data_IF_499891988256
#
_entry.id   IF_499891988256
#
_cell.length_a   1.000
_cell.length_b   1.000
_cell.length_c   1.000
_cell.angle_alpha   90.00
_cell.angle_beta   90.00
_cell.angle_gamma   90.00
#
_symmetry.space_group_name_H-M   'P 1'
#
loop_
_entity.id
_entity.type
_entity.pdbx_description
1 polymer ?
#
# COMPACT_ATOMS: atom_id res chain seq x y z
N UNK A 1 1.13 12.55 45.71
CA UNK A 1 1.99 12.90 44.26
C UNK A 1 2.63 12.23 43.08
N UNK A 2 1.97 13.01 42.09
CA UNK A 2 2.19 12.23 40.52
C UNK A 2 2.21 13.11 39.52
N UNK A 3 3.26 12.61 38.47
CA UNK A 3 3.60 13.22 37.77
C UNK A 3 2.52 13.51 36.48
N UNK A 4 2.15 14.22 36.05
CA UNK A 4 0.89 14.33 34.67
C UNK A 4 1.95 13.82 33.24
N UNK A 5 1.33 13.00 32.63
CA UNK A 5 2.13 12.06 31.65
C UNK A 5 2.57 13.26 30.62
N UNK A 6 3.44 13.39 30.07
CA UNK A 6 3.32 14.61 28.80
C UNK A 6 2.92 13.20 27.91
N UNK A 7 1.37 14.22 27.44
CA UNK A 7 0.79 13.45 26.36
C UNK A 7 1.41 13.48 24.74
N UNK A 8 2.32 12.75 24.28
CA UNK A 8 2.72 12.99 23.04
C UNK A 8 1.56 12.94 22.12
N UNK A 9 1.68 14.42 21.77
CA UNK A 9 0.91 15.40 20.85
C UNK A 9 0.84 14.44 19.27
N UNK A 10 -0.43 13.71 18.96
CA UNK A 10 -0.20 13.05 17.59
C UNK A 10 -0.19 14.36 16.60
N UNK A 11 1.11 14.50 16.39
CA UNK A 11 1.44 15.73 15.05
C UNK A 11 1.51 15.02 13.98
N UNK A 12 0.19 14.75 12.83
CA UNK A 12 0.08 13.99 11.92
C UNK A 12 -0.76 14.70 11.20
N UNK A 13 -0.50 15.74 10.43
CA UNK A 13 -1.63 16.03 9.00
C UNK A 13 -1.44 17.47 8.64
N UNK A 14 -1.11 18.40 9.80
CA UNK A 14 -0.79 19.57 9.32
C UNK A 14 0.40 19.67 8.76
N UNK A 15 1.55 19.36 9.34
CA UNK A 15 3.03 19.28 8.45
C UNK A 15 2.69 20.10 6.95
N UNK A 16 2.38 18.61 6.15
CA UNK A 16 2.41 19.09 4.87
C UNK A 16 1.66 20.24 4.33
N UNK A 17 1.01 21.13 4.93
CA UNK A 17 0.00 22.36 4.59
C UNK A 17 1.98 23.39 4.48
N UNK A 18 2.09 23.70 2.67
CA UNK A 18 2.84 24.81 2.93
C UNK A 18 2.28 26.57 3.44
N UNK A 19 2.93 26.72 4.64
CA UNK A 19 2.42 28.12 5.30
C UNK A 19 3.53 28.68 5.37
N UNK A 20 4.75 28.34 5.31
CA UNK A 20 6.08 29.11 5.54
C UNK A 20 6.58 29.96 4.46
N UNK A 21 6.96 31.01 4.23
CA UNK A 21 7.88 31.72 3.19
C UNK A 21 8.85 31.33 3.23
N UNK A 22 10.01 31.48 2.23
CA UNK A 22 11.74 31.24 2.37
C UNK A 22 12.27 32.04 3.20
N UNK A 23 11.68 32.97 3.63
CA UNK A 23 13.00 34.06 4.81
C UNK A 23 12.71 33.15 6.28
N UNK A 24 11.27 32.46 6.76
CA UNK A 24 10.43 31.82 7.51
C UNK A 24 11.13 30.76 7.45
N UNK A 25 11.18 29.66 6.80
CA UNK A 25 11.63 28.55 6.21
C UNK A 25 12.97 28.61 7.05
N UNK A 26 14.13 29.13 5.96
CA UNK A 26 15.61 29.70 6.11
C UNK A 26 15.92 29.81 7.68
N UNK A 27 14.83 30.86 8.55
CA UNK A 27 15.27 31.16 9.92
C UNK A 27 15.10 29.63 10.55
N UNK A 28 14.17 28.62 10.36
CA UNK A 28 13.60 27.11 10.87
C UNK A 28 14.50 26.66 10.76
N UNK A 29 15.21 26.30 9.36
CA UNK A 29 16.31 25.18 9.05
C UNK A 29 17.29 25.91 9.53
N UNK A 30 17.46 27.43 10.42
CA UNK A 30 19.40 27.94 10.99
C UNK A 30 19.53 27.84 9.43
N UNK A 31 19.20 28.20 8.13
CA UNK A 31 20.09 28.42 6.92
C UNK A 31 19.63 29.75 6.17
N UNK A 32 20.18 30.15 5.09
CA UNK A 32 20.60 31.11 4.74
C UNK A 32 19.71 31.49 3.70
N UNK A 33 18.41 31.69 3.48
CA UNK A 33 17.50 31.82 1.76
C UNK A 33 17.96 31.69 0.25
N UNK A 34 19.34 32.30 0.28
CA UNK A 34 19.47 31.44 -0.63
C UNK A 34 19.91 29.98 -0.88
N UNK A 35 20.53 29.50 0.30
CA UNK A 35 20.68 28.14 0.15
C UNK A 35 19.96 27.13 -0.47
N UNK A 36 18.53 28.01 0.46
CA UNK A 36 17.36 27.30 0.30
C UNK A 36 16.94 27.29 -1.47
N UNK A 37 16.91 28.14 -1.98
CA UNK A 37 16.77 28.71 -3.52
C UNK A 37 17.73 27.71 -4.14
N UNK A 38 19.09 27.11 -3.81
CA UNK A 38 20.09 26.60 -4.57
C UNK A 38 19.52 24.88 -4.36
N UNK A 39 19.18 24.50 -2.88
CA UNK A 39 18.55 23.27 -3.15
C UNK A 39 17.12 22.93 -3.34
N UNK A 40 16.18 23.71 -3.71
CA UNK A 40 14.61 24.29 -4.62
C UNK A 40 15.68 23.15 -5.97
N UNK A 41 16.64 24.11 -6.38
CA UNK A 41 17.00 24.29 -7.94
C UNK A 41 17.59 22.93 -8.04
N UNK A 42 18.19 22.15 -7.11
CA UNK A 42 18.66 20.80 -7.35
C UNK A 42 17.77 19.88 -6.90
N UNK A 43 16.44 20.40 -6.63
CA UNK A 43 15.48 19.49 -6.90
C UNK A 43 15.43 18.50 -5.55
N UNK A 44 16.21 18.86 -4.32
CA UNK A 44 16.28 18.58 -2.99
C UNK A 44 14.88 18.72 -2.19
N UNK A 45 14.65 20.02 -2.61
CA UNK A 45 13.59 19.94 -1.76
C UNK A 45 12.53 21.07 -2.72
N UNK A 46 10.78 20.44 -3.10
CA UNK A 46 9.91 21.01 -3.76
C UNK A 46 8.95 22.08 -3.19
N UNK A 47 9.20 23.40 -2.51
CA UNK A 47 8.15 23.63 -2.33
C UNK A 47 7.06 24.21 -3.00
N UNK A 48 5.92 24.41 -2.53
CA UNK A 48 4.63 24.85 -2.91
C UNK A 48 4.79 26.36 -3.61
N UNK A 49 4.32 26.11 -4.84
CA UNK A 49 4.15 27.63 -5.57
C UNK A 49 2.95 28.62 -5.36
N UNK A 50 2.57 30.06 -5.05
CA UNK A 50 1.77 31.05 -4.77
C UNK A 50 1.24 31.62 -6.28
N UNK A 51 0.24 31.82 -6.68
CA UNK A 51 -0.15 32.15 -7.91
C UNK A 51 0.71 33.59 -8.44
N UNK A 52 1.45 34.62 -7.00
CA UNK A 52 2.67 35.49 -7.92
C UNK A 52 3.86 34.70 -7.91
N UNK A 53 4.18 33.45 -7.49
CA UNK A 53 5.21 33.32 -8.42
C UNK A 53 6.58 32.38 -6.86
N UNK A 54 5.84 33.10 -5.73
CA UNK A 54 6.30 33.06 -4.10
C UNK A 54 6.64 31.81 -3.60
N UNK A 55 7.61 31.14 -3.25
CA UNK A 55 7.59 29.62 -2.85
C UNK A 55 7.11 29.46 -1.16
N UNK A 56 5.95 28.57 -0.91
CA UNK A 56 5.66 28.20 -0.10
C UNK A 56 6.40 27.30 0.65
N UNK A 57 6.57 26.57 1.81
CA UNK A 57 7.05 25.28 2.34
C UNK A 57 5.92 25.32 3.50
N UNK A 58 6.50 23.75 3.32
CA UNK A 58 5.36 23.52 4.69
C UNK A 58 6.54 23.30 5.50
N UNK A 59 6.07 22.06 7.07
CA UNK A 59 6.50 21.93 8.18
C UNK A 59 7.47 21.00 7.98
N UNK A 60 7.03 20.15 6.64
CA UNK A 60 7.56 18.83 6.45
C UNK A 60 9.01 19.06 5.34
N UNK A 61 9.17 20.46 4.56
CA UNK A 61 9.84 20.74 3.92
C UNK A 61 11.16 21.15 4.75
N UNK A 62 10.50 21.92 6.29
CA UNK A 62 11.84 22.55 6.92
C UNK A 62 12.55 21.72 7.59
N UNK A 63 11.69 20.31 8.24
CA UNK A 63 12.52 18.97 8.48
C UNK A 63 13.15 18.35 7.77
N UNK A 64 13.09 18.50 6.30
CA UNK A 64 14.01 17.89 5.18
C UNK A 64 15.24 18.52 5.23
N UNK A 65 14.94 20.17 5.14
CA UNK A 65 15.72 21.05 4.79
C UNK A 65 17.10 21.09 6.13
N UNK A 66 16.47 21.04 7.54
CA UNK A 66 17.31 20.70 8.62
C UNK A 66 17.99 19.45 8.64
N UNK A 67 17.36 18.23 7.98
CA UNK A 67 18.25 16.62 7.88
C UNK A 67 18.90 16.65 6.10
N UNK A 68 18.67 17.33 5.53
CA UNK A 68 19.84 18.57 4.08
C UNK A 68 21.21 18.51 4.88
N UNK A 69 20.64 19.70 5.81
CA UNK A 69 22.20 20.25 6.82
C UNK A 69 22.91 19.15 7.47
N UNK A 70 22.27 18.54 8.02
CA UNK A 70 23.11 17.36 9.18
C UNK A 70 23.82 16.54 8.28
N UNK A 71 23.50 16.31 7.39
CA UNK A 71 24.22 15.35 6.22
C UNK A 71 25.06 16.12 5.84
N UNK A 72 24.50 17.46 4.81
CA UNK A 72 26.44 18.07 4.48
C UNK A 72 27.00 18.19 5.58
N UNK A 73 27.26 18.82 7.09
CA UNK A 73 27.95 18.95 7.56
C UNK A 73 28.47 17.53 8.03
N UNK A 74 27.75 16.34 8.04
CA UNK A 74 28.65 15.03 8.30
C UNK A 74 29.65 14.62 7.07
N UNK A 75 29.55 15.57 5.88
CA UNK A 75 30.84 14.89 4.95
C UNK A 75 29.80 14.53 3.89
N UNK A 76 28.46 14.37 3.70
CA UNK A 76 27.61 13.78 2.36
C UNK A 76 27.82 14.38 1.46
N UNK A 77 28.05 14.15 0.26
CA UNK A 77 27.77 15.15 -1.01
C UNK A 77 26.74 15.79 -1.45
N UNK A 78 25.82 16.48 -1.77
CA UNK A 78 24.37 16.71 -2.13
C UNK A 78 24.17 16.06 -3.32
N UNK A 79 24.53 15.23 -3.71
CA UNK A 79 24.45 14.81 -5.40
C UNK A 79 23.99 12.74 -4.26
N UNK A 80 24.71 12.66 -3.07
CA UNK A 80 24.86 11.44 -2.40
C UNK A 80 23.60 11.92 -1.58
N UNK A 81 22.96 12.80 -1.09
CA UNK A 81 21.94 13.59 0.01
C UNK A 81 20.56 12.77 -1.30
N UNK A 82 20.79 13.73 -2.09
CA UNK A 82 19.68 13.29 -3.25
C UNK A 82 19.11 11.82 -3.31
N UNK A 83 20.79 11.27 -4.14
CA UNK A 83 20.09 9.34 -3.71
C UNK A 83 19.52 9.38 -2.75
N UNK A 84 19.90 9.58 -1.71
CA UNK A 84 19.18 9.07 -0.14
C UNK A 84 17.91 8.90 -0.40
N UNK A 85 17.48 10.42 -0.33
CA UNK A 85 15.83 10.89 -0.94
C UNK A 85 15.28 9.94 -2.12
N UNK A 86 15.97 9.82 -2.84
CA UNK A 86 15.28 9.46 -4.28
C UNK A 86 15.13 7.79 -3.54
N UNK A 87 16.02 7.24 -3.15
CA UNK A 87 15.81 5.87 -2.43
C UNK A 87 14.83 5.69 -1.05
N UNK A 88 14.77 6.63 0.05
CA UNK A 88 13.87 6.34 0.52
C UNK A 88 12.34 6.47 -0.33
N UNK A 89 12.13 7.91 -0.97
CA UNK A 89 10.72 7.99 -1.63
C UNK A 89 10.84 6.40 -2.16
N UNK A 90 11.53 6.07 -3.01
CA UNK A 90 11.09 4.12 -3.78
C UNK A 90 10.98 3.78 -2.88
N UNK A 91 11.23 3.26 -1.64
CA UNK A 91 11.13 2.31 -0.29
C UNK A 91 9.66 2.40 -0.08
N UNK A 92 9.37 3.70 0.37
CA UNK A 92 7.80 4.41 0.85
C UNK A 92 6.87 3.99 -0.63
N UNK A 93 7.28 4.03 -1.74
CA UNK A 93 6.32 3.32 -2.83
C UNK A 93 5.57 2.31 -3.11
N UNK A 94 7.44 1.53 -2.69
CA UNK A 94 7.07 -0.33 -2.85
C UNK A 94 6.60 -0.80 -1.19
N UNK A 95 6.89 -0.26 -0.23
CA UNK A 95 5.88 -0.17 1.20
C UNK A 95 4.30 -0.46 0.92
N UNK A 96 4.13 0.99 0.04
CA UNK A 96 2.71 1.13 0.00
C UNK A 96 2.18 -0.01 -1.10
N UNK A 97 2.80 0.00 -2.26
CA UNK A 97 2.63 -1.38 -3.34
C UNK A 97 2.30 -2.83 -2.56
N UNK A 98 3.05 -2.91 -1.66
CA UNK A 98 3.53 -4.32 -0.76
C UNK A 98 2.00 -4.17 -0.09
N UNK A 99 1.64 -3.25 0.29
CA UNK A 99 0.58 -3.34 1.26
C UNK A 99 -0.81 -3.28 0.71
N UNK A 100 -0.49 -2.51 -0.58
CA UNK A 100 -2.18 -2.84 -1.13
C UNK A 100 -2.21 -4.14 -1.68
N UNK A 101 -1.04 -4.88 -2.43
CA UNK A 101 -1.14 -6.30 -2.94
C UNK A 101 -1.35 -6.99 -1.65
N UNK A 102 -0.85 -6.88 -0.18
CA UNK A 102 -1.76 -7.91 0.58
C UNK A 102 -3.04 -7.45 0.99
N UNK A 103 -3.77 -5.92 0.94
CA UNK A 103 -5.01 -6.11 1.15
C UNK A 103 -5.66 -6.94 0.07
N UNK A 104 -5.14 -6.55 -1.56
CA UNK A 104 -6.22 -7.42 -2.27
C UNK A 104 -6.04 -8.68 -2.55
N UNK A 105 -4.58 -9.28 -1.53
CA UNK A 105 -4.60 -10.95 -1.20
C UNK A 105 -5.43 -11.40 -0.33
N UNK A 106 -5.64 -10.74 0.91
CA UNK A 106 -6.90 -10.58 2.04
C UNK A 106 -7.82 -10.68 1.55
N UNK A 107 -8.48 -10.13 0.69
CA UNK A 107 -9.99 -10.04 0.68
C UNK A 107 -10.13 -11.55 -0.48
N UNK A 108 -9.48 -11.46 -1.08
CA UNK A 108 -9.36 -12.61 -2.50
C UNK A 108 -9.37 -14.22 -1.83
N UNK A 109 -8.79 -14.30 -0.69
CA UNK A 109 -8.51 -15.53 0.35
C UNK A 109 -10.48 -15.67 1.16
N UNK A 110 -10.35 -14.36 1.71
CA UNK A 110 -11.64 -14.23 2.25
C UNK A 110 -12.65 -14.72 1.93
N UNK A 111 -12.91 -14.31 0.60
CA UNK A 111 -13.81 -15.06 -0.74
C UNK A 111 -13.57 -16.07 -1.12
N UNK A 112 -12.90 -16.66 -1.11
CA UNK A 112 -12.42 -18.02 -1.36
C UNK A 112 -12.92 -18.72 0.38
N UNK A 113 -12.62 -18.11 0.99
CA UNK A 113 -13.14 -19.11 2.31
C UNK A 113 -14.37 -19.28 2.53
N UNK A 114 -15.32 -17.82 2.81
CA UNK A 114 -16.75 -17.67 2.44
C UNK A 114 -17.65 -18.74 1.91
N UNK A 115 -16.65 -19.14 0.70
CA UNK A 115 -17.28 -20.32 0.06
C UNK A 115 -17.03 -21.37 0.78
N UNK A 116 -17.84 -21.95 1.56
CA UNK A 116 -17.79 -22.71 3.02
C UNK A 116 -17.11 -24.15 1.75
N UNK A 117 -15.99 -24.72 2.23
CA UNK A 117 -15.59 -25.78 1.31
C UNK A 117 -16.29 -26.91 1.69
N UNK A 118 -16.75 -27.36 0.50
CA UNK A 118 -18.14 -28.03 0.25
C UNK A 118 -19.22 -27.66 0.37
N UNK A 119 -19.48 -26.21 0.22
CA UNK A 119 -20.99 -25.97 -0.17
C UNK A 119 -21.47 -25.98 -1.81
N UNK A 120 -20.18 -26.56 -2.73
CA UNK A 120 -20.47 -26.72 -4.07
C UNK A 120 -19.22 -27.74 -4.59
N UNK A 121 -19.99 -29.00 -4.70
CA UNK A 121 -19.30 -30.05 -5.08
C UNK A 121 -19.17 -30.26 -7.15
N UNK A 122 -18.27 -30.13 -7.72
CA UNK A 122 -18.10 -29.90 -8.92
C UNK A 122 -18.50 -31.35 -9.34
N UNK A 123 -19.44 -31.67 -10.18
CA UNK A 123 -19.87 -33.08 -10.84
C UNK A 123 -19.52 -33.01 -12.35
N UNK A 124 -18.61 -34.05 -13.05
CA UNK A 124 -18.82 -34.23 -14.49
C UNK A 124 -20.52 -34.50 -15.22
N UNK A 125 -20.23 -33.66 -15.77
CA UNK A 125 -21.86 -33.88 -16.61
C UNK A 125 -21.51 -35.41 -17.87
N UNK A 126 -22.48 -35.62 -18.50
CA UNK A 126 -22.38 -36.84 -19.46
C UNK A 126 -21.78 -36.34 -20.75
N UNK A 127 -21.35 -35.19 -20.87
CA UNK A 127 -20.92 -34.45 -21.90
C UNK A 127 -19.58 -34.32 -21.56
N UNK A 128 -18.78 -34.57 -20.45
CA UNK A 128 -17.44 -34.26 -20.04
C UNK A 128 -17.56 -32.69 -19.42
N UNK A 129 -18.62 -32.29 -19.73
CA UNK A 129 -19.15 -30.76 -18.70
C UNK A 129 -18.68 -30.25 -17.32
N UNK A 130 -18.08 -29.46 -16.76
CA UNK A 130 -18.25 -29.42 -15.30
C UNK A 130 -19.47 -28.61 -14.87
N UNK A 131 -19.95 -29.13 -13.90
CA UNK A 131 -21.06 -28.52 -13.48
C UNK A 131 -20.89 -28.32 -11.49
N UNK A 132 -21.42 -26.92 -11.54
CA UNK A 132 -21.09 -26.57 -10.00
C UNK A 132 -22.68 -27.51 -9.31
N UNK A 133 -22.64 -28.38 -8.55
CA UNK A 133 -23.80 -28.96 -7.76
C UNK A 133 -23.65 -28.32 -6.27
N UNK A 134 -25.19 -28.43 -5.89
CA UNK A 134 -24.95 -28.57 -4.61
C UNK A 134 -25.35 -29.82 -3.33
N UNK A 135 -24.26 -30.26 -2.21
CA UNK A 135 -23.99 -31.50 -1.62
C UNK A 135 -25.42 -31.75 -1.41
N UNK A 136 -25.59 -33.48 -1.93
CA UNK A 136 -26.61 -33.67 -1.51
C UNK A 136 -27.74 -33.77 -2.87
N UNK A 137 -27.76 -32.89 -3.86
CA UNK A 137 -28.59 -32.59 -4.96
C UNK A 137 -27.76 -33.47 -5.90
N UNK A 138 -28.57 -34.81 -6.29
CA UNK A 138 -28.52 -35.55 -7.27
C UNK A 138 -28.40 -34.87 -8.41
N UNK A 139 -27.48 -35.19 -9.27
CA UNK A 139 -28.12 -34.61 -10.79
C UNK A 139 -29.07 -35.21 -11.63
N UNK A 140 -30.14 -34.53 -12.30
CA UNK A 140 -31.06 -34.34 -12.74
C UNK A 140 -30.37 -35.48 -13.99
N UNK A 141 -30.68 -36.88 -14.06
CA UNK A 141 -30.42 -37.30 -15.47
C UNK A 141 -31.84 -37.41 -16.11
N UNK A 142 -31.37 -36.41 -17.00
CA UNK A 142 -32.39 -36.43 -18.04
C UNK A 142 -31.54 -37.48 -19.15
N UNK A 143 -32.11 -38.45 -18.63
CA UNK A 143 -32.73 -39.79 -19.62
C UNK A 143 -33.85 -39.87 -20.29
N UNK A 144 -33.57 -40.27 -21.40
CA UNK A 144 -35.19 -40.74 -22.30
C UNK A 144 -34.90 -42.81 -22.61
N UNK A 145 -34.44 -43.19 -21.41
CA UNK A 145 -33.91 -44.43 -21.52
C UNK A 145 -33.52 -44.79 -20.07
N UNK A 146 -34.67 -45.64 -19.64
CA UNK A 146 -35.22 -46.74 -18.20
C UNK A 146 -34.51 -47.76 -18.25
N UNK A 147 -33.30 -48.02 -18.24
CA UNK A 147 -33.02 -49.62 -19.02
C UNK A 147 -32.44 -50.07 -16.89
N UNK A 148 -33.20 -50.91 -16.62
CA UNK A 148 -32.52 -50.98 -15.38
C UNK A 148 -31.74 -52.47 -15.20
N UNK A 149 -30.44 -52.39 -15.22
CA UNK A 149 -29.76 -53.42 -15.06
C UNK A 149 -29.37 -54.18 -13.93
N UNK A 150 -30.00 -55.58 -13.77
CA UNK A 150 -30.05 -56.72 -12.40
C UNK A 150 -29.12 -57.12 -12.42
N UNK A 151 -27.91 -56.33 -11.58
CA UNK A 151 -26.54 -57.03 -11.34
C UNK A 151 -26.78 -58.73 -10.21
N UNK A 152 -26.49 -59.22 -10.66
CA UNK A 152 -26.64 -61.23 -9.98
C UNK A 152 -24.84 -61.20 -9.63
N UNK A 153 -24.15 -61.25 -8.71
CA UNK A 153 -23.15 -61.92 -8.35
C UNK A 153 -22.99 -63.09 -8.76
N UNK A 154 -22.12 -63.48 -9.22
CA UNK A 154 -21.79 -65.31 -9.40
C UNK A 154 -21.03 -65.65 -8.15
N UNK A 155 -20.91 -66.65 -7.50
CA UNK A 155 -20.17 -66.81 -6.28
C UNK A 155 -19.57 -67.86 -6.98
N UNK A 156 -18.37 -67.96 -6.76
CA UNK A 156 -17.52 -68.84 -7.07
C UNK A 156 -17.33 -70.09 -6.18
N UNK A 157 -17.90 -71.16 -6.55
CA UNK A 157 -17.35 -72.12 -5.44
C UNK A 157 -15.61 -72.63 -5.42
#
# INVERSE_FOLDING_TARGET
MAMPGTARHPMGHDDDTPVFVISVAAQLAGMHAQTLRQYDRLGLVSPSRTQGGGRRYSGRDVSLLREIQRLSQDGVSLAGIQRILDLENQVIALQSRVDELRAELSATQAALAGARPGERVFAAGPRGEVVAVRPGQRPQRTFASQALVVWRPHRLD
#
